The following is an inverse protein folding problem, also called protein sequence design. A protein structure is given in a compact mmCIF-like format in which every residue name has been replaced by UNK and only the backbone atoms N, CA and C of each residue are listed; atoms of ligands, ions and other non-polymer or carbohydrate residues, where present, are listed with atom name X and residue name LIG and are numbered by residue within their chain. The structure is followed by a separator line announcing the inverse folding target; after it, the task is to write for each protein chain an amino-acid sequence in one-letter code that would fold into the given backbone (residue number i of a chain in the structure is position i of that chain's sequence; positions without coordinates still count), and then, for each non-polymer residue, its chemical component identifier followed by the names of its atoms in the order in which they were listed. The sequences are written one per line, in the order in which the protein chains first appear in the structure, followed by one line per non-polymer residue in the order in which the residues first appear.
data_IF_725199031174
#
_entry.id   IF_725199031174
#
_cell.length_a   1.000
_cell.length_b   1.000
_cell.length_c   1.000
_cell.angle_alpha   90.00
_cell.angle_beta   90.00
_cell.angle_gamma   90.00
#
_symmetry.space_group_name_H-M   'P 1'
#
loop_
_entity.id
_entity.type
_entity.pdbx_description
1 polymer ?
#
# COMPACT_ATOMS: atom_id res chain seq x y z
N UNK A 1 2.09 18.01 19.70
CA UNK A 1 3.02 16.85 19.62
C UNK A 1 4.42 17.19 18.90
N UNK A 2 3.92 17.73 17.63
CA UNK A 2 5.78 17.69 16.86
C UNK A 2 6.90 18.73 16.90
N UNK A 3 6.11 20.31 17.66
CA UNK A 3 6.80 21.28 18.43
C UNK A 3 7.69 20.79 19.68
N UNK A 4 6.96 19.61 20.18
CA UNK A 4 7.47 19.32 21.25
C UNK A 4 8.33 18.32 20.74
N UNK A 5 8.59 17.49 20.30
CA UNK A 5 9.39 16.35 19.77
C UNK A 5 10.52 17.11 19.21
N UNK A 6 10.59 18.16 18.19
CA UNK A 6 11.46 19.31 17.53
C UNK A 6 12.31 19.34 18.98
N UNK A 7 11.77 20.64 19.94
CA UNK A 7 12.42 21.03 21.20
C UNK A 7 12.92 20.57 22.19
N UNK A 8 12.68 18.74 22.29
CA UNK A 8 12.85 17.77 23.12
C UNK A 8 13.78 16.99 22.59
N UNK A 9 13.25 16.44 21.24
CA UNK A 9 13.60 14.92 21.23
C UNK A 9 13.24 13.89 21.33
N UNK A 10 11.46 14.27 22.86
CA UNK A 10 11.10 12.98 22.71
C UNK A 10 9.54 13.03 22.98
N UNK A 11 9.19 12.39 22.80
CA UNK A 11 7.30 12.34 22.78
C UNK A 11 6.73 10.70 23.52
N UNK A 12 5.63 11.59 24.49
CA UNK A 12 4.81 11.05 25.05
C UNK A 12 3.62 9.83 23.98
N UNK A 13 4.08 8.66 24.58
CA UNK A 13 3.28 7.72 23.86
C UNK A 13 2.29 6.89 25.00
N UNK A 14 1.14 6.55 24.60
CA UNK A 14 0.32 4.91 25.85
C UNK A 14 0.77 4.16 24.63
N UNK A 15 1.68 2.76 25.03
CA UNK A 15 1.56 1.94 24.42
C UNK A 15 0.11 1.32 23.59
N UNK A 16 0.20 0.84 22.65
CA UNK A 16 -1.16 0.59 22.16
C UNK A 16 -0.99 -0.84 22.38
N UNK A 17 -2.48 -1.83 22.64
CA UNK A 17 -2.05 -2.97 22.26
C UNK A 17 -1.72 -3.26 20.48
N UNK A 18 -1.53 -5.06 20.70
CA UNK A 18 -1.62 -5.19 19.42
C UNK A 18 -2.11 -6.42 18.56
N UNK A 19 -2.65 -6.10 17.51
CA UNK A 19 -3.52 -7.06 16.92
C UNK A 19 -2.59 -7.39 15.85
N UNK A 20 -2.77 -9.09 15.77
CA UNK A 20 -1.81 -9.78 14.99
C UNK A 20 -2.53 -10.10 13.43
N UNK A 21 -2.31 -10.09 12.42
CA UNK A 21 -2.94 -10.67 10.87
C UNK A 21 -2.05 -11.57 10.50
N UNK A 22 -2.54 -13.05 10.40
CA UNK A 22 -1.72 -13.82 9.51
C UNK A 22 -2.11 -14.03 8.40
N UNK A 23 -1.63 -13.98 7.31
CA UNK A 23 -2.00 -14.04 6.14
C UNK A 23 -1.14 -15.54 5.38
N UNK A 24 -2.03 -17.00 5.21
CA UNK A 24 -1.36 -17.65 4.74
C UNK A 24 -1.96 -17.80 2.85
N UNK A 25 -0.65 -18.73 2.64
CA UNK A 25 -1.00 -19.04 1.13
C UNK A 25 -0.66 -18.26 0.10
N UNK A 26 -0.57 -18.34 -1.07
CA UNK A 26 0.46 -17.75 -2.08
C UNK A 26 -0.49 -16.85 -2.77
N UNK A 27 -0.26 -15.37 -2.89
CA UNK A 27 -1.11 -14.23 -3.76
C UNK A 27 -1.25 -14.57 -5.47
N UNK A 28 -2.49 -14.44 -5.62
CA UNK A 28 -3.09 -15.01 -7.26
C UNK A 28 -2.29 -13.56 -8.33
N UNK A 29 -2.41 -13.93 -9.33
CA UNK A 29 -2.12 -13.20 -10.57
C UNK A 29 -2.78 -11.52 -9.67
N UNK A 30 -2.13 -10.47 -10.11
CA UNK A 30 -2.22 -9.09 -9.54
C UNK A 30 -2.80 -8.94 -8.61
N UNK A 31 -2.89 -9.27 -7.36
CA UNK A 31 -3.14 -9.60 -6.27
C UNK A 31 -1.29 -9.29 -5.52
N UNK A 32 -1.92 -7.65 -4.38
CA UNK A 32 -0.37 -7.61 -4.08
C UNK A 32 -1.07 -6.87 -2.77
N UNK A 33 -0.16 -6.09 -2.14
CA UNK A 33 -0.12 -5.05 -0.68
C UNK A 33 -1.35 -4.80 -0.57
N UNK A 34 -2.24 -3.66 -1.71
CA UNK A 34 -3.02 -2.71 -1.47
C UNK A 34 -4.40 -3.56 -1.49
N UNK A 35 -4.75 -5.13 -1.74
CA UNK A 35 -5.73 -6.14 -2.05
C UNK A 35 -5.80 -6.71 -0.72
N UNK A 36 -4.79 -7.13 0.20
CA UNK A 36 -4.32 -7.60 1.09
C UNK A 36 -5.11 -6.88 2.28
N UNK A 37 -5.01 -5.18 2.26
CA UNK A 37 -4.72 -4.14 3.44
C UNK A 37 -6.56 -3.88 2.82
N UNK A 38 -7.09 -4.00 2.13
CA UNK A 38 -8.71 -3.50 1.63
C UNK A 38 -9.33 -4.45 2.13
N UNK A 39 -8.68 -6.04 1.51
CA UNK A 39 -9.79 -6.87 2.14
C UNK A 39 -9.78 -7.02 3.66
N UNK A 40 -8.84 -6.79 4.75
CA UNK A 40 -8.47 -6.71 6.01
C UNK A 40 -9.49 -5.69 6.69
N UNK A 41 -9.72 -4.37 5.89
CA UNK A 41 -9.86 -3.35 6.25
C UNK A 41 -11.74 -3.81 5.78
N UNK A 42 -12.22 -4.09 4.75
CA UNK A 42 -13.42 -4.94 4.06
C UNK A 42 -14.08 -5.66 5.26
N UNK A 43 -13.16 -6.37 6.02
CA UNK A 43 -13.52 -7.60 7.29
C UNK A 43 -13.89 -7.16 8.34
N UNK A 44 -12.67 -6.33 9.09
CA UNK A 44 -12.82 -5.62 9.99
C UNK A 44 -13.53 -4.13 10.61
N UNK A 45 -13.97 -3.40 9.17
CA UNK A 45 -14.35 -2.33 9.14
C UNK A 45 -13.27 -0.90 9.49
N UNK A 46 -13.79 0.46 9.48
CA UNK A 46 -12.53 1.48 9.68
C UNK A 46 -12.19 1.62 11.17
N UNK A 47 -12.83 1.07 12.01
CA UNK A 47 -12.44 1.11 13.63
C UNK A 47 -11.91 -0.58 14.23
N UNK A 48 -12.04 -1.32 13.63
CA UNK A 48 -11.55 -2.59 13.33
C UNK A 48 -10.12 -2.67 14.56
N UNK A 49 -9.54 -1.55 14.18
CA UNK A 49 -8.09 -1.63 14.67
C UNK A 49 -7.77 -0.46 15.41
N UNK A 50 -9.06 0.11 16.14
CA UNK A 50 -8.89 1.25 16.98
C UNK A 50 -8.35 1.64 18.04
N UNK A 51 -6.93 2.71 18.08
CA UNK A 51 -5.72 2.42 18.60
C UNK A 51 -4.95 1.35 19.38
N UNK A 52 -4.95 0.54 18.44
CA UNK A 52 -4.00 -0.95 18.63
C UNK A 52 -3.29 -0.55 17.86
N UNK A 53 -1.91 -1.20 17.70
CA UNK A 53 -1.02 -1.42 16.55
C UNK A 53 -1.57 -2.48 15.45
N UNK A 54 -1.42 -2.43 14.34
CA UNK A 54 -1.65 -3.78 13.52
C UNK A 54 -0.72 -4.37 13.36
N UNK A 55 -0.07 -6.11 13.47
CA UNK A 55 1.27 -6.36 12.90
C UNK A 55 0.80 -7.29 11.66
N UNK A 56 1.50 -7.00 10.36
CA UNK A 56 1.26 -8.46 9.43
C UNK A 56 2.04 -9.20 9.40
N UNK A 57 1.78 -10.05 9.40
CA UNK A 57 2.59 -11.54 9.02
C UNK A 57 1.99 -12.59 8.28
N UNK A 58 2.76 -13.67 7.98
CA UNK A 58 2.86 -14.77 7.18
C UNK A 58 3.15 -15.38 6.07
N UNK A 59 3.11 -16.22 5.23
CA UNK A 59 3.62 -16.49 4.00
C UNK A 59 3.33 -15.55 2.92
N UNK A 60 2.49 -14.97 2.93
CA UNK A 60 1.84 -14.11 1.98
C UNK A 60 2.62 -12.87 2.29
N UNK A 61 3.03 -12.47 3.13
CA UNK A 61 3.29 -11.28 3.57
C UNK A 61 4.97 -11.04 3.25
N UNK A 62 6.04 -12.28 3.55
CA UNK A 62 7.10 -12.62 3.31
C UNK A 62 6.96 -12.38 2.01
N UNK A 63 6.31 -12.97 1.26
CA UNK A 63 6.48 -13.24 -0.17
C UNK A 63 6.36 -11.35 -0.49
N UNK A 64 5.14 -10.64 -0.06
CA UNK A 64 5.64 -9.01 -0.69
C UNK A 64 6.73 -8.75 -1.22
N UNK A 65 7.12 -7.71 -1.68
CA UNK A 65 8.48 -6.65 -1.86
C UNK A 65 7.73 -5.55 -0.97
N UNK A 66 8.62 -5.06 -0.09
CA UNK A 66 8.62 -3.92 0.53
C UNK A 66 7.38 -2.61 -0.27
N UNK A 67 7.85 -2.34 -1.45
CA UNK A 67 6.48 -1.67 -2.15
C UNK A 67 4.83 -1.87 -1.41
N UNK A 68 4.98 -3.12 -1.56
CA UNK A 68 3.60 -4.75 -0.76
C UNK A 68 3.18 -4.07 0.35
N UNK A 69 4.13 -3.75 1.63
CA UNK A 69 4.43 -3.15 2.63
C UNK A 69 4.02 -2.53 3.02
N UNK A 70 4.62 -1.25 2.47
CA UNK A 70 4.65 0.19 2.37
C UNK A 70 3.17 0.27 2.19
N UNK A 71 2.46 0.27 1.30
CA UNK A 71 0.94 -0.04 0.94
C UNK A 71 0.13 -0.27 1.95
N UNK A 72 0.59 -1.56 2.93
CA UNK A 72 -0.14 -1.96 3.50
C UNK A 72 -0.23 -0.84 5.19
N UNK A 73 0.82 -0.93 5.38
CA UNK A 73 1.52 -0.11 6.48
C UNK A 73 1.10 1.39 6.26
N UNK A 74 0.85 1.87 5.43
CA UNK A 74 0.11 3.54 5.15
C UNK A 74 -1.09 3.21 5.25
N UNK A 75 -1.59 2.16 5.00
CA UNK A 75 -3.18 1.84 4.92
C UNK A 75 -4.14 1.26 6.61
N UNK A 76 -2.95 1.68 7.38
CA UNK A 76 -3.37 1.08 8.64
C UNK A 76 -4.40 1.63 9.83
N UNK A 77 -4.14 3.03 9.33
CA UNK A 77 -4.98 4.33 9.55
C UNK A 77 -6.45 4.03 9.50
N UNK A 78 -6.37 3.62 8.07
CA UNK A 78 -7.73 3.58 7.27
C UNK A 78 -9.14 2.35 8.40
N UNK A 79 -8.02 1.47 9.22
CA UNK A 79 -8.35 0.76 10.06
C UNK A 79 -8.86 0.95 11.57
N UNK A 80 -8.31 2.58 11.98
CA UNK A 80 -8.08 3.05 12.78
C UNK A 80 -6.89 2.50 13.88
N UNK A 81 -6.69 1.94 13.25
CA UNK A 81 -5.05 1.53 13.99
C UNK A 81 -4.04 2.54 14.00
N UNK A 82 -3.55 2.73 15.58
CA UNK A 82 -2.07 3.36 15.55
C UNK A 82 -0.58 3.37 14.26
N UNK A 83 -0.75 1.80 14.11
CA UNK A 83 0.67 1.96 13.31
C UNK A 83 0.43 0.57 12.47
N UNK A 84 1.26 0.67 11.11
CA UNK A 84 0.64 -1.17 11.12
C UNK A 84 2.45 -1.07 11.02
N UNK A 85 2.83 -2.38 11.45
CA UNK A 85 4.02 -2.82 11.50
C UNK A 85 4.45 -3.91 10.93
N UNK A 86 5.56 -4.32 10.43
CA UNK A 86 6.05 -5.82 9.67
C UNK A 86 6.90 -6.53 10.62
N UNK A 87 7.62 -7.46 10.82
CA UNK A 87 8.91 -8.11 11.03
C UNK A 87 10.12 -7.67 9.89
N UNK A 88 11.49 -7.05 10.09
CA UNK A 88 12.74 -7.35 9.71
C UNK A 88 12.80 -8.78 9.08
N UNK A 89 12.97 -8.71 7.78
CA UNK A 89 13.47 -9.98 6.99
C UNK A 89 14.47 -9.71 6.35
N UNK A 90 15.28 -10.32 5.47
CA UNK A 90 16.35 -9.88 4.36
C UNK A 90 15.52 -8.81 3.78
N UNK A 91 14.54 -9.21 3.06
CA UNK A 91 14.01 -7.91 1.86
C UNK A 91 14.29 -6.35 2.52
N UNK A 92 13.83 -6.50 4.04
CA UNK A 92 13.83 -5.11 4.79
C UNK A 92 15.23 -4.33 4.82
N UNK A 93 16.43 -5.89 5.21
CA UNK A 93 17.88 -5.36 5.36
C UNK A 93 18.36 -4.76 4.04
N UNK A 94 18.05 -6.11 2.95
CA UNK A 94 18.18 -5.06 1.43
C UNK A 94 18.21 -4.03 1.30
N UNK A 95 16.82 -3.29 1.79
CA UNK A 95 16.17 -2.33 1.48
C UNK A 95 16.98 -1.23 2.07
N UNK A 96 16.84 -1.37 3.46
CA UNK A 96 17.78 -0.08 4.17
C UNK A 96 19.33 -0.44 4.12
N UNK A 97 20.17 -1.65 3.86
CA UNK A 97 21.47 -1.46 3.78
C UNK A 97 21.94 -0.36 2.98
N UNK A 98 21.68 0.28 1.33
CA UNK A 98 22.04 1.01 0.60
C UNK A 98 21.87 2.67 1.79
N UNK A 99 20.37 2.52 2.43
CA UNK A 99 20.01 3.76 2.73
C UNK A 99 20.26 4.28 3.88
N UNK A 100 20.12 2.97 5.05
CA UNK A 100 20.65 3.84 6.62
C UNK A 100 21.84 4.42 6.64
N UNK A 101 22.35 5.72 7.37
CA UNK A 101 23.41 6.30 7.58
C UNK A 101 23.83 6.41 8.92
N UNK A 102 23.29 5.71 9.51
CA UNK A 102 23.14 5.71 11.40
C UNK A 102 23.07 4.40 11.54
N UNK A 103 23.70 3.77 12.27
CA UNK A 103 23.82 2.77 13.29
C UNK A 103 21.88 2.37 13.90
N UNK A 104 21.55 1.27 13.45
CA UNK A 104 20.32 0.85 13.93
C UNK A 104 20.21 -0.44 14.81
N UNK A 105 19.15 -1.02 15.29
CA UNK A 105 18.71 -2.01 16.19
C UNK A 105 17.47 -2.90 15.34
N UNK A 106 17.74 -3.94 15.47
CA UNK A 106 16.32 -4.77 14.96
C UNK A 106 16.07 -5.26 16.16
N UNK A 107 14.48 -5.09 15.78
CA UNK A 107 13.59 -5.45 17.31
C UNK A 107 12.87 -6.65 16.52
N UNK A 108 12.86 -7.40 17.58
CA UNK A 108 12.23 -8.84 17.29
C UNK A 108 11.07 -9.32 18.11
N UNK A 109 9.66 -9.38 18.18
CA UNK A 109 9.11 -10.34 19.16
C UNK A 109 9.31 -11.10 19.39
N UNK A 110 9.48 -11.13 21.13
CA UNK A 110 9.60 -12.22 21.99
C UNK A 110 8.35 -13.20 22.20
N UNK A 111 8.57 -13.60 23.37
CA UNK A 111 6.78 -13.91 24.23
C UNK A 111 5.80 -13.01 23.89
N UNK A 112 4.88 -12.47 23.09
CA UNK A 112 4.61 -11.42 22.71
C UNK A 112 2.74 -11.75 23.47
N UNK A 113 2.73 -11.06 23.85
CA UNK A 113 0.81 -11.20 24.24
C UNK A 113 -0.14 -10.11 23.14
N UNK A 114 -1.00 -10.84 22.38
CA UNK A 114 -1.95 -10.26 21.16
C UNK A 114 -2.86 -9.78 21.63
N UNK A 115 -3.68 -8.63 21.47
CA UNK A 115 -5.02 -8.57 22.16
C UNK A 115 -6.10 -9.36 21.04
N UNK A 116 -5.56 -9.93 20.18
CA UNK A 116 -6.48 -10.42 19.20
C UNK A 116 -5.53 -10.69 17.83
N UNK A 117 -5.53 -12.16 17.68
CA UNK A 117 -4.88 -12.75 16.59
C UNK A 117 -6.37 -12.99 15.02
N UNK A 118 -6.10 -12.96 13.74
CA UNK A 118 -6.78 -12.93 12.81
C UNK A 118 -6.17 -13.24 12.14
N UNK A 119 -6.82 -14.78 11.20
CA UNK A 119 -6.08 -15.34 10.29
C UNK A 119 -6.87 -15.30 8.65
N UNK A 120 -6.13 -15.28 8.17
CA UNK A 120 -6.75 -15.21 6.49
C UNK A 120 -6.15 -16.29 5.43
N UNK A 121 -7.17 -17.15 4.61
CA UNK A 121 -6.03 -17.60 3.56
C UNK A 121 -6.41 -16.46 2.47
N UNK A 122 -5.33 -16.50 2.04
CA UNK A 122 -5.27 -15.77 0.47
C UNK A 122 -5.22 -16.43 -0.74
N UNK A 123 -5.07 -17.70 -0.81
CA UNK A 123 -4.98 -18.16 -1.68
C UNK A 123 -5.98 -18.19 -3.42
N UNK A 124 -7.27 -17.72 -2.84
CA UNK A 124 -8.23 -17.99 -3.61
C UNK A 124 -8.64 -16.25 -3.45
N UNK A 125 -8.06 -15.29 -3.18
CA UNK A 125 -8.01 -14.13 -3.29
C UNK A 125 -8.27 -12.97 -4.23
N UNK A 126 -9.26 -12.68 -4.84
CA UNK A 126 -9.27 -11.67 -5.84
C UNK A 126 -8.48 -10.33 -5.63
N UNK A 127 -8.43 -9.51 -6.79
CA UNK A 127 -8.37 -8.12 -6.70
C UNK A 127 -9.01 -7.08 -6.07
N UNK A 128 -9.18 -6.61 -5.01
CA UNK A 128 -9.95 -6.15 -4.27
C UNK A 128 -10.35 -4.05 -4.60
N UNK A 129 -11.82 -4.15 -4.11
CA UNK A 129 -11.88 -2.64 -4.66
C UNK A 129 -12.65 -1.77 -3.65
N UNK A 130 -12.55 -1.18 -3.38
CA UNK A 130 -12.91 -0.34 -2.51
C UNK A 130 -14.20 0.82 -3.12
N UNK A 131 -15.34 0.40 -2.41
CA UNK A 131 -16.40 1.19 -3.52
C UNK A 131 -16.84 2.56 -2.35
N UNK A 132 -17.72 3.66 -2.82
CA UNK A 132 -17.77 4.85 -2.07
C UNK A 132 -18.73 4.44 -1.08
N UNK A 133 -19.20 4.97 0.06
CA UNK A 133 -17.92 6.31 0.29
C UNK A 133 -16.75 5.94 1.37
N UNK A 134 -16.77 4.71 2.21
CA UNK A 134 -15.81 3.95 3.32
C UNK A 134 -15.02 3.25 2.85
N UNK A 135 -13.62 3.15 2.94
CA UNK A 135 -12.75 1.54 2.49
C UNK A 135 -13.52 0.69 3.20
N UNK A 136 -14.28 0.39 4.02
CA UNK A 136 -14.50 -0.58 4.20
C UNK A 136 -15.69 -1.53 3.41
N UNK A 137 -15.97 -0.38 2.65
CA UNK A 137 -16.95 -0.79 1.65
C UNK A 137 -15.94 -1.69 0.15
N UNK A 138 -15.08 -2.71 0.86
CA UNK A 138 -14.46 -3.51 -0.58
C UNK A 138 -14.82 -4.49 -0.52
N UNK A 139 -14.71 -4.79 -1.99
CA UNK A 139 -15.25 -6.28 -2.36
C UNK A 139 -14.59 -6.42 -3.58
N UNK A 140 -14.68 -7.90 -3.69
CA UNK A 140 -13.66 -8.78 -4.90
C UNK A 140 -14.20 -7.90 -6.69
N UNK A 141 -13.33 -7.60 -7.69
CA UNK A 141 -13.24 -7.24 -8.46
C UNK A 141 -14.39 -8.03 -9.51
N UNK A 142 -14.81 -9.14 -8.92
CA UNK A 142 -15.59 -9.87 -10.10
C UNK A 142 -17.13 -9.20 -9.53
N UNK A 143 -17.38 -8.96 -8.29
CA UNK A 143 -18.26 -8.14 -7.68
C UNK A 143 -18.68 -7.02 -8.39
N UNK A 144 -17.78 -6.26 -8.80
CA UNK A 144 -17.94 -5.33 -9.77
C UNK A 144 -18.16 -4.95 -10.64
N UNK A 145 -18.94 -4.78 -11.31
CA UNK A 145 -19.24 -4.90 -12.75
C UNK A 145 -20.06 -3.83 -13.09
N UNK A 146 -20.67 -3.25 -14.48
CA UNK A 146 -21.18 -2.02 -14.96
C UNK A 146 -20.68 -0.75 -14.62
N UNK A 147 -20.17 -0.68 -13.62
CA UNK A 147 -19.47 1.01 -13.19
C UNK A 147 -18.82 1.66 -13.98
N UNK A 148 -19.61 2.86 -15.04
CA UNK A 148 -18.77 3.76 -15.47
C UNK A 148 -17.54 4.89 -14.51
N UNK A 149 -16.37 4.70 -15.31
CA UNK A 149 -15.79 5.89 -14.91
C UNK A 149 -15.13 7.07 -15.71
N UNK A 150 -15.02 8.14 -15.37
CA UNK A 150 -14.64 9.24 -16.25
C UNK A 150 -12.96 9.47 -15.86
N UNK A 151 -13.13 9.47 -14.61
CA UNK A 151 -11.07 9.06 -14.49
C UNK A 151 -10.69 7.82 -14.21
N UNK A 152 -9.37 7.73 -14.33
CA UNK A 152 -8.41 6.73 -13.76
C UNK A 152 -6.91 7.71 -13.29
N UNK A 153 -6.93 7.44 -11.85
CA UNK A 153 -5.70 8.28 -11.22
C UNK A 153 -4.84 7.06 -11.10
N UNK A 154 -3.41 6.99 -11.49
CA UNK A 154 -2.85 5.86 -11.05
C UNK A 154 -1.04 6.76 -10.69
N UNK A 155 -1.19 6.15 -9.17
CA UNK A 155 0.19 7.10 -8.47
C UNK A 155 -1.05 8.09 -7.42
N UNK A 156 -0.34 7.40 -6.24
CA UNK A 156 -0.36 8.28 -4.96
C UNK A 156 0.92 7.74 -3.69
N UNK A 157 0.21 8.41 -2.79
CA UNK A 157 1.52 8.30 -1.62
C UNK A 157 1.23 6.74 -1.06
N UNK A 158 0.29 5.88 -1.37
CA UNK A 158 -0.04 4.70 -1.23
C UNK A 158 0.40 3.81 -1.80
N UNK A 159 0.50 4.25 -3.33
CA UNK A 159 0.97 3.28 -4.83
C UNK A 159 1.26 4.05 -5.83
N UNK A 160 2.47 4.76 -6.29
CA UNK A 160 3.46 6.10 -6.60
C UNK A 160 4.69 5.31 -7.18
N UNK A 161 5.22 4.36 -6.74
CA UNK A 161 6.69 3.31 -6.46
C UNK A 161 6.96 2.88 -7.83
N UNK A 162 7.85 2.87 -8.29
CA UNK A 162 8.63 2.47 -9.50
C UNK A 162 7.80 0.97 -10.19
N UNK A 163 7.53 0.15 -8.89
CA UNK A 163 6.63 -1.34 -9.31
C UNK A 163 5.45 -1.12 -9.87
N UNK A 164 4.70 0.11 -8.78
CA UNK A 164 3.13 0.06 -9.14
C UNK A 164 3.08 0.96 -10.64
N UNK A 165 4.17 1.43 -11.52
CA UNK A 165 4.11 2.13 -12.57
C UNK A 165 4.54 0.69 -13.56
N UNK A 166 5.31 -0.02 -12.74
CA UNK A 166 5.55 -1.46 -14.41
C UNK A 166 4.23 -1.68 -14.24
N UNK A 167 3.32 -2.27 -13.15
CA UNK A 167 2.24 -3.08 -13.06
C UNK A 167 1.45 -2.17 -13.94
N UNK A 168 1.21 -1.07 -14.17
CA UNK A 168 -0.08 -0.19 -14.76
C UNK A 168 0.95 0.11 -16.17
N UNK A 169 2.21 -0.14 -16.58
CA UNK A 169 2.13 -0.44 -17.63
C UNK A 169 2.27 -1.14 -18.40
N UNK A 170 2.49 -2.44 -17.28
CA UNK A 170 2.12 -4.13 -18.26
C UNK A 170 0.91 -4.16 -18.69
N UNK A 171 -0.40 -3.15 -18.28
CA UNK A 171 -1.67 -3.43 -18.71
C UNK A 171 -2.17 -2.64 -19.32
N UNK A 172 -1.27 -1.61 -19.51
CA UNK A 172 -1.91 -0.20 -21.06
C UNK A 172 -0.83 -0.43 -22.15
N UNK A 173 0.04 -1.16 -22.34
CA UNK A 173 1.10 -1.38 -23.16
C UNK A 173 0.34 -1.85 -24.26
N UNK A 174 0.74 -1.36 -25.21
CA UNK A 174 -0.42 -1.38 -26.52
C UNK A 174 -1.91 -1.87 -26.86
N UNK A 175 -2.56 -0.74 -26.04
CA UNK A 175 -3.75 -0.28 -25.89
C UNK A 175 -3.86 0.78 -25.73
N UNK A 176 -5.15 1.88 -25.83
CA UNK A 176 -5.90 2.94 -25.98
C UNK A 176 -5.95 3.17 -24.51
N UNK A 177 -6.26 4.02 -23.62
CA UNK A 177 -7.47 4.78 -22.61
C UNK A 177 -8.66 5.33 -23.25
N UNK A 178 -9.71 4.70 -22.69
CA UNK A 178 -11.16 5.27 -23.43
C UNK A 178 -11.01 6.33 -23.69
N UNK A 179 -11.89 6.88 -25.01
CA UNK A 179 -11.62 8.09 -25.09
C UNK A 179 -11.97 9.32 -24.27
N UNK A 180 -13.43 8.56 -23.36
CA UNK A 180 -13.90 9.15 -22.32
C UNK A 180 -13.39 9.58 -20.91
N UNK A 181 -12.53 8.33 -20.90
CA UNK A 181 -11.99 8.59 -19.42
C UNK A 181 -10.38 9.25 -19.02
N UNK A 182 -9.89 10.49 -18.45
CA UNK A 182 -9.11 10.92 -18.01
C UNK A 182 -8.33 9.64 -17.09
N UNK A 183 -7.38 9.56 -17.77
CA UNK A 183 -6.21 8.18 -17.36
C UNK A 183 -5.00 9.66 -16.68
N UNK A 184 -5.12 9.80 -15.55
CA UNK A 184 -3.32 10.41 -15.17
C UNK A 184 -2.47 9.50 -14.10
N UNK A 185 -1.15 9.58 -14.13
CA UNK A 185 -0.11 9.11 -14.33
C UNK A 185 0.57 9.92 -13.04
N UNK A 186 1.01 9.66 -11.56
CA UNK A 186 1.32 10.30 -10.58
C UNK A 186 2.40 9.48 -10.02
N UNK A 187 3.88 9.37 -10.60
CA UNK A 187 5.04 8.70 -9.86
C UNK A 187 5.41 9.62 -8.84
N UNK A 188 5.24 8.90 -7.31
CA UNK A 188 5.38 9.18 -6.22
C UNK A 188 6.64 9.91 -5.97
N UNK A 189 7.64 10.35 -6.61
CA UNK A 189 8.58 10.84 -6.35
C UNK A 189 9.59 11.70 -7.48
N UNK A 190 10.41 12.33 -7.60
CA UNK A 190 10.88 12.73 -8.74
C UNK A 190 12.28 11.98 -8.72
N UNK A 191 12.80 10.92 -7.96
CA UNK A 191 13.59 10.08 -8.33
C UNK A 191 12.81 8.53 -9.80
N UNK A 192 11.60 8.26 -8.51
CA UNK A 192 10.58 7.33 -9.37
C UNK A 192 10.33 7.98 -10.62
N UNK A 193 10.03 8.85 -11.11
CA UNK A 193 9.81 9.92 -12.23
C UNK A 193 11.12 9.29 -13.08
N UNK A 194 11.86 9.69 -13.10
CA UNK A 194 13.26 9.48 -13.52
C UNK A 194 13.57 8.06 -13.75
N UNK A 195 13.63 7.67 -13.31
CA UNK A 195 13.46 6.22 -13.09
C UNK A 195 12.36 5.58 -14.38
N UNK A 196 11.33 5.89 -14.41
CA UNK A 196 10.25 5.35 -15.11
C UNK A 196 10.32 5.96 -16.93
N UNK A 197 10.87 7.35 -16.25
CA UNK A 197 11.45 7.61 -17.84
C UNK A 197 12.79 6.80 -18.49
N UNK A 198 13.72 6.41 -17.55
CA UNK A 198 14.60 5.69 -18.09
C UNK A 198 14.11 4.04 -18.48
N UNK A 199 13.21 3.65 -17.90
CA UNK A 199 12.60 2.44 -18.42
C UNK A 199 11.34 2.54 -19.67
N UNK A 200 11.67 3.70 -20.11
CA UNK A 200 10.07 3.99 -21.04
C UNK A 200 9.27 3.99 -20.39
N UNK A 201 9.02 3.50 -19.74
CA UNK A 201 7.66 3.43 -18.94
C UNK A 201 6.18 4.95 -19.59
N UNK A 202 7.06 6.01 -19.08
CA UNK A 202 6.40 7.41 -19.73
C UNK A 202 6.03 7.11 -20.93
N UNK A 203 6.84 6.99 -21.93
CA UNK A 203 6.40 6.56 -23.25
C UNK A 203 5.32 5.92 -23.42
N UNK A 204 5.28 4.65 -22.44
CA UNK A 204 3.93 3.47 -22.99
C UNK A 204 2.66 4.27 -22.49
N UNK A 205 2.70 5.19 -20.93
CA UNK A 205 1.65 5.76 -20.78
C UNK A 205 1.10 6.90 -21.27
N UNK A 206 1.98 7.69 -22.31
CA UNK A 206 1.66 8.87 -23.07
C UNK A 206 1.10 8.18 -24.47
N UNK A 207 1.57 7.19 -25.19
CA UNK A 207 1.25 6.32 -26.48
C UNK A 207 -0.34 6.07 -26.10
N UNK A 208 -0.34 5.10 -24.73
CA UNK A 208 -2.05 4.45 -24.35
C UNK A 208 -2.60 5.77 -23.94
N UNK A 209 -2.18 7.26 -23.95
CA UNK A 209 -3.60 8.05 -24.10
C UNK A 209 -3.63 8.89 -22.77
N UNK A 210 -2.52 8.45 -21.64
CA UNK A 210 -2.20 9.02 -19.99
C UNK A 210 -1.73 10.31 -20.30
N UNK A 211 -2.01 11.07 -19.50
CA UNK A 211 -1.17 12.16 -19.05
C UNK A 211 -0.49 11.57 -17.62
N UNK A 212 0.85 12.03 -18.41
CA UNK A 212 1.86 11.76 -17.27
C UNK A 212 1.97 13.58 -16.23
N UNK A 213 1.80 13.27 -15.31
CA UNK A 213 2.04 14.64 -14.36
C UNK A 213 3.50 14.64 -13.48
N UNK A 214 3.43 15.42 -12.84
CA UNK A 214 4.59 15.89 -12.05
C UNK A 214 4.57 15.29 -10.79
N UNK A 215 5.52 14.94 -9.61
CA UNK A 215 5.26 14.24 -8.63
C UNK A 215 4.00 15.12 -7.31
N UNK A 216 3.43 14.37 -7.15
CA UNK A 216 2.53 15.32 -6.13
C UNK A 216 1.79 14.40 -5.74
N UNK A 217 1.38 14.42 -4.38
CA UNK A 217 0.02 13.92 -3.41
C UNK A 217 -1.32 14.36 -4.25
N UNK A 218 -1.04 14.94 -5.08
CA UNK A 218 -2.67 15.44 -5.67
C UNK A 218 -3.45 14.04 -6.15
N UNK A 219 -4.45 14.19 -6.42
CA UNK A 219 -5.82 14.63 -5.69
C UNK A 219 -6.02 14.25 -4.78
N UNK A 220 -5.18 14.07 -3.22
CA UNK A 220 -5.79 13.14 -2.19
C UNK A 220 -6.06 14.24 -0.95
N UNK A 221 -6.47 15.64 -1.08
CA UNK A 221 -6.66 16.33 -0.03
C UNK A 221 -7.28 17.35 -0.70
N UNK A 222 -7.23 17.11 -2.34
CA UNK A 222 -8.28 17.89 -3.26
C UNK A 222 -7.07 19.37 -3.53
#
# INVERSE_FOLDING_TARGET
DIAAAMATGDIWMKVPPTIKFVYHGNLGKWVGGKDLILYTIGNIGVDGALYSAMEFTGEAIDALSMDGRFTMANMAIEAGAKAGIFRIDGKTLDYIKPRAKRPYTVYEPDDAEYAKVIEYDVSALEPQVALPHSPANTKPVSQVSGVEIDQAVIGSYTNGRLKDLRLAAQVLKGRKVHPRVRCIILPGSQQVYLDALKEGLIEIFIRAGAAVSTPTCGPCLG
#
